data_IF_842187122524
#
_entry.id   IF_842187122524
#
_cell.length_a   1.000
_cell.length_b   1.000
_cell.length_c   1.000
_cell.angle_alpha   90.00
_cell.angle_beta   90.00
_cell.angle_gamma   90.00
#
_symmetry.space_group_name_H-M   'P 1'
#
loop_
_entity.id
_entity.type
_entity.pdbx_description
1 polymer ?
#
# COMPACT_ATOMS: atom_id res chain seq x y z
N UNK A 1 11.77 -27.64 -7.58
CA UNK A 1 10.91 -27.13 -6.49
C UNK A 1 9.75 -25.64 -7.57
N UNK A 2 8.09 -26.48 -7.20
CA UNK A 2 7.46 -25.54 -7.68
C UNK A 2 7.80 -24.04 -7.58
N UNK A 3 7.58 -23.57 -8.60
CA UNK A 3 7.11 -21.78 -8.33
C UNK A 3 6.15 -21.48 -7.15
N UNK A 4 6.02 -19.60 -7.37
CA UNK A 4 5.03 -19.08 -6.40
C UNK A 4 3.87 -19.32 -7.34
N UNK A 5 3.86 -19.10 -8.34
CA UNK A 5 2.51 -19.29 -9.53
C UNK A 5 1.94 -20.90 -9.54
N UNK A 6 2.57 -21.51 -9.19
CA UNK A 6 2.20 -22.52 -9.15
C UNK A 6 1.61 -23.45 -8.38
N UNK A 7 2.35 -22.76 -7.05
CA UNK A 7 1.83 -23.42 -5.72
C UNK A 7 0.31 -22.33 -5.34
N UNK A 8 0.50 -21.53 -6.02
CA UNK A 8 -0.78 -20.28 -6.05
C UNK A 8 -2.37 -21.26 -6.44
N UNK A 9 -1.76 -21.41 -7.84
CA UNK A 9 -2.77 -22.14 -8.52
C UNK A 9 -3.34 -23.20 -7.94
N UNK A 10 -2.88 -24.29 -7.41
CA UNK A 10 -3.17 -25.59 -6.69
C UNK A 10 -4.39 -24.96 -5.97
N UNK A 11 -4.11 -23.82 -5.00
CA UNK A 11 -5.24 -23.90 -3.78
C UNK A 11 -6.32 -23.40 -4.21
N UNK A 12 -7.65 -24.36 -4.08
CA UNK A 12 -8.84 -23.92 -4.05
C UNK A 12 -9.24 -22.44 -3.54
N UNK A 13 -9.40 -21.68 -4.12
CA UNK A 13 -9.76 -20.06 -3.57
C UNK A 13 -11.40 -20.11 -2.79
N UNK A 14 -11.35 -19.14 -1.25
CA UNK A 14 -12.63 -19.62 -0.59
C UNK A 14 -13.08 -17.86 -0.73
N UNK A 15 -14.63 -18.04 -1.00
CA UNK A 15 -15.03 -16.70 -1.47
C UNK A 15 -14.88 -15.37 -0.14
N UNK A 16 -14.31 -14.13 -0.30
CA UNK A 16 -13.94 -13.60 0.50
C UNK A 16 -15.39 -13.41 1.47
N UNK A 17 -16.17 -13.34 1.13
CA UNK A 17 -17.40 -13.38 2.11
C UNK A 17 -17.73 -14.56 3.05
N UNK A 18 -16.84 -15.43 2.84
CA UNK A 18 -16.87 -16.83 3.96
C UNK A 18 -16.07 -16.71 5.02
N UNK A 19 -15.12 -16.01 4.23
CA UNK A 19 -13.35 -15.18 5.27
C UNK A 19 -13.75 -14.15 5.92
N UNK A 20 -14.94 -13.22 5.94
CA UNK A 20 -15.38 -12.24 6.71
C UNK A 20 -16.08 -12.78 7.47
N UNK A 21 -17.09 -13.97 7.09
CA UNK A 21 -18.43 -14.14 8.13
C UNK A 21 -16.82 -15.04 9.41
N UNK A 22 -15.93 -15.72 8.83
CA UNK A 22 -15.26 -16.59 9.77
C UNK A 22 -14.51 -15.43 11.07
N UNK A 23 -14.28 -14.13 10.13
CA UNK A 23 -13.92 -12.99 11.28
C UNK A 23 -15.03 -12.40 11.92
N UNK A 24 -15.88 -12.56 12.01
CA UNK A 24 -17.07 -11.72 12.41
C UNK A 24 -17.88 -10.76 12.08
N UNK A 25 -17.20 -10.60 10.66
CA UNK A 25 -17.64 -9.67 9.98
C UNK A 25 -18.75 -9.55 9.39
N UNK A 26 -20.09 -8.62 9.51
CA UNK A 26 -21.24 -8.63 9.08
C UNK A 26 -21.22 -8.71 7.61
N UNK A 27 -22.11 -9.69 6.68
CA UNK A 27 -22.00 -9.77 5.39
C UNK A 27 -22.40 -8.84 4.43
N UNK A 28 -23.23 -7.24 5.23
CA UNK A 28 -23.87 -6.75 4.62
C UNK A 28 -22.57 -5.50 4.15
N UNK A 29 -21.75 -5.05 5.49
CA UNK A 29 -20.82 -4.14 5.43
C UNK A 29 -19.62 -4.67 4.65
N UNK A 30 -19.80 -5.88 3.75
CA UNK A 30 -18.56 -6.01 2.89
C UNK A 30 -18.34 -5.59 1.83
N UNK A 31 -17.91 -4.78 1.56
CA UNK A 31 -17.27 -3.60 -0.35
C UNK A 31 -17.11 -4.96 -1.03
N UNK A 32 -17.37 -5.60 -1.65
CA UNK A 32 -16.89 -6.56 -3.01
C UNK A 32 -16.35 -6.31 -3.82
N UNK A 33 -14.96 -6.84 -4.27
CA UNK A 33 -14.14 -6.73 -5.35
C UNK A 33 -13.90 -7.88 -6.43
N UNK A 34 -14.86 -8.07 -7.11
CA UNK A 34 -15.31 -9.69 -7.28
C UNK A 34 -15.48 -10.50 -5.96
N UNK A 35 -14.73 -11.79 -6.37
CA UNK A 35 -15.49 -13.21 -5.54
C UNK A 35 -14.46 -13.60 -4.18
N UNK A 36 -13.15 -13.05 -4.37
CA UNK A 36 -11.96 -12.63 -3.13
C UNK A 36 -11.48 -12.20 -3.09
N UNK A 37 -11.40 -10.49 -3.20
CA UNK A 37 -11.70 -9.22 -2.41
C UNK A 37 -12.85 -8.19 -1.93
N UNK A 38 -12.41 -7.67 -0.74
CA UNK A 38 -13.39 -6.64 -0.40
C UNK A 38 -12.53 -5.79 0.24
N UNK A 39 -13.41 -4.52 0.38
CA UNK A 39 -12.94 -3.38 1.17
C UNK A 39 -14.13 -3.61 2.37
N UNK A 40 -13.42 -3.13 3.38
CA UNK A 40 -14.09 -3.09 5.05
C UNK A 40 -14.21 -1.88 5.26
N UNK A 41 -15.06 -1.41 5.87
CA UNK A 41 -15.65 0.19 6.04
C UNK A 41 -14.73 0.28 7.60
N UNK A 42 -13.83 1.71 7.90
CA UNK A 42 -13.52 1.96 9.29
C UNK A 42 -14.66 2.30 9.82
N UNK A 43 -15.94 2.49 10.12
CA UNK A 43 -16.31 2.41 11.47
C UNK A 43 -16.87 1.39 11.75
N UNK A 44 -16.16 0.02 11.43
CA UNK A 44 -16.47 -1.47 11.87
C UNK A 44 -15.00 -1.18 13.36
N UNK A 45 -14.23 -0.49 13.14
CA UNK A 45 -13.00 -0.41 14.31
C UNK A 45 -13.61 -0.47 15.68
N UNK A 46 -13.22 -1.17 16.32
CA UNK A 46 -13.70 -1.16 17.71
C UNK A 46 -12.57 -1.62 18.43
N UNK A 47 -12.20 -0.41 19.35
CA UNK A 47 -11.21 0.30 19.99
C UNK A 47 -11.12 -0.81 21.22
N UNK A 48 -12.16 -0.61 22.00
CA UNK A 48 -12.03 -2.05 23.00
C UNK A 48 -11.52 -3.08 22.88
N UNK A 49 -12.07 -3.52 21.76
CA UNK A 49 -11.74 -5.28 21.00
C UNK A 49 -10.23 -4.97 21.06
N UNK A 50 -10.06 -3.77 19.80
CA UNK A 50 -8.40 -3.77 19.66
C UNK A 50 -7.57 -4.22 21.38
N UNK A 51 -7.68 -3.44 22.42
CA UNK A 51 -7.09 -3.24 22.96
C UNK A 51 -7.14 -5.11 24.17
N UNK A 52 -8.04 -6.01 23.78
CA UNK A 52 -8.24 -7.23 24.25
C UNK A 52 -7.43 -8.01 23.35
N UNK A 53 -7.16 -7.41 21.95
CA UNK A 53 -6.01 -8.07 21.37
C UNK A 53 -4.46 -8.27 21.62
N UNK A 54 -3.77 -9.33 20.89
CA UNK A 54 -2.51 -8.81 20.91
C UNK A 54 -1.79 -8.63 19.62
N UNK A 55 -0.98 -7.60 18.81
CA UNK A 55 -0.15 -7.04 18.19
C UNK A 55 0.66 -7.75 18.31
N UNK A 56 1.69 -8.40 16.70
CA UNK A 56 3.00 -8.92 16.87
C UNK A 56 3.08 -8.19 15.54
N UNK A 57 4.27 -7.20 15.73
CA UNK A 57 5.16 -6.95 14.93
C UNK A 57 6.21 -7.66 14.37
N UNK A 58 6.26 -7.63 13.40
CA UNK A 58 7.32 -8.31 12.55
C UNK A 58 8.04 -7.33 11.28
N UNK A 59 9.52 -7.08 11.97
CA UNK A 59 10.21 -6.09 11.66
C UNK A 59 11.36 -6.95 10.92
N UNK A 60 12.43 -5.74 10.58
CA UNK A 60 13.78 -6.16 10.39
C UNK A 60 14.55 -4.68 10.74
N UNK A 61 16.03 -5.01 11.17
CA UNK A 61 17.05 -4.37 11.94
C UNK A 61 17.74 -3.04 10.38
N UNK A 62 17.91 -3.98 9.29
CA UNK A 62 18.68 -3.69 7.81
C UNK A 62 17.66 -4.13 6.69
N UNK A 63 17.42 -3.49 5.77
CA UNK A 63 17.01 -3.53 4.39
C UNK A 63 18.12 -4.24 3.75
N UNK A 64 17.79 -5.20 2.65
CA UNK A 64 18.81 -5.99 1.72
C UNK A 64 18.09 -5.97 0.11
N UNK A 65 19.10 -6.20 -0.61
CA UNK A 65 18.44 -5.58 -2.28
C UNK A 65 17.94 -6.73 -2.36
N UNK A 66 17.24 -8.05 -2.05
CA UNK A 66 16.72 -9.24 -1.97
C UNK A 66 15.41 -9.42 -1.17
N UNK A 67 15.23 -8.13 -0.34
CA UNK A 67 14.10 -8.61 0.72
C UNK A 67 14.61 -9.56 1.74
N UNK A 68 13.99 -9.00 2.80
CA UNK A 68 14.40 -10.11 4.37
C UNK A 68 13.31 -11.03 4.56
N UNK A 69 12.28 -10.91 3.68
CA UNK A 69 11.23 -12.10 3.82
C UNK A 69 9.70 -11.39 4.62
N UNK A 70 10.39 -10.48 5.90
CA UNK A 70 9.20 -9.81 6.51
C UNK A 70 7.60 -10.27 6.22
N UNK A 71 7.15 -10.14 4.81
CA UNK A 71 6.02 -10.35 4.50
C UNK A 71 5.61 -12.25 4.59
N UNK A 72 6.61 -12.54 4.06
CA UNK A 72 6.47 -14.41 4.23
C UNK A 72 6.77 -14.60 5.64
N UNK A 73 6.98 -14.18 6.57
CA UNK A 73 7.38 -14.85 7.99
C UNK A 73 5.80 -14.08 8.54
N UNK A 74 5.54 -12.97 8.07
CA UNK A 74 4.10 -12.51 8.89
C UNK A 74 3.46 -13.50 8.41
N UNK A 75 2.83 -13.88 7.24
CA UNK A 75 1.88 -14.74 6.51
C UNK A 75 2.06 -16.25 7.32
N UNK A 76 3.54 -16.66 7.33
CA UNK A 76 4.05 -18.03 7.92
C UNK A 76 3.19 -17.81 9.36
N UNK A 77 3.64 -17.27 9.90
CA UNK A 77 2.91 -16.87 10.81
C UNK A 77 1.30 -16.92 11.43
N UNK A 78 1.19 -15.95 11.02
CA UNK A 78 -0.43 -16.26 10.84
C UNK A 78 -1.02 -17.78 10.60
N UNK A 79 -0.62 -18.30 9.85
CA UNK A 79 -0.99 -19.55 9.19
C UNK A 79 -0.85 -20.74 10.06
N UNK A 80 0.48 -19.99 11.06
CA UNK A 80 1.23 -21.48 11.74
C UNK A 80 0.26 -21.48 13.19
N UNK A 81 -0.13 -19.93 13.55
CA UNK A 81 -1.12 -19.63 14.98
C UNK A 81 -2.36 -20.50 14.30
N UNK A 82 -3.00 -20.26 13.05
CA UNK A 82 -4.44 -20.81 12.50
C UNK A 82 -4.23 -22.45 12.75
N UNK A 83 -3.42 -23.10 12.67
CA UNK A 83 -3.09 -23.80 12.59
C UNK A 83 -3.35 -24.76 13.80
N UNK A 84 -2.76 -24.23 14.94
CA UNK A 84 -2.64 -24.75 16.19
C UNK A 84 -3.84 -24.04 17.07
N UNK A 85 -5.31 -23.40 16.16
CA UNK A 85 -6.04 -23.21 17.09
C UNK A 85 -6.36 -22.19 17.27
N UNK A 86 -4.98 -21.31 17.33
CA UNK A 86 -4.94 -19.39 17.09
C UNK A 86 -5.70 -18.62 16.80
N UNK A 87 -6.82 -18.02 16.67
CA UNK A 87 -7.51 -16.95 16.14
C UNK A 87 -6.12 -15.79 15.64
N UNK A 88 -5.59 -16.03 13.98
CA UNK A 88 -4.95 -14.58 13.96
C UNK A 88 -5.20 -13.94 12.21
N UNK A 89 -4.83 -12.82 12.06
CA UNK A 89 -5.07 -12.40 10.65
C UNK A 89 -3.58 -11.62 10.67
N UNK A 90 -3.42 -11.51 9.52
CA UNK A 90 -2.42 -10.87 8.98
C UNK A 90 -2.59 -9.25 8.67
N UNK A 91 -1.92 -8.61 8.77
CA UNK A 91 -2.00 -6.81 8.14
C UNK A 91 -0.65 -7.03 7.25
N UNK A 92 -0.77 -6.89 6.50
CA UNK A 92 0.02 -6.30 5.56
C UNK A 92 0.07 -5.18 4.47
N UNK A 93 0.62 -4.52 3.95
CA UNK A 93 1.25 -3.37 3.22
C UNK A 93 0.85 -3.74 1.69
N UNK A 94 -0.11 -3.12 1.59
CA UNK A 94 -0.41 -3.62 -0.06
C UNK A 94 0.30 -3.11 -1.12
N UNK A 95 0.75 -4.33 -1.91
CA UNK A 95 2.01 -3.53 -2.89
C UNK A 95 1.69 -2.65 -4.06
N UNK A 96 1.85 -2.03 -4.76
CA UNK A 96 1.96 -1.51 -6.11
C UNK A 96 2.69 -1.95 -6.81
N UNK A 97 2.75 -1.39 -8.01
CA UNK A 97 3.58 -2.20 -9.71
C UNK A 97 4.96 -2.65 -9.21
N UNK A 98 5.58 -1.93 -8.02
CA UNK A 98 7.19 -1.64 -7.72
C UNK A 98 7.46 -3.51 -8.11
N UNK A 99 6.68 -4.42 -7.28
CA UNK A 99 6.91 -6.26 -7.78
C UNK A 99 6.90 -6.27 -9.03
N UNK A 100 6.10 -6.06 -9.81
CA UNK A 100 6.25 -6.63 -11.79
C UNK A 100 7.10 -6.43 -12.05
N UNK A 101 8.28 -5.34 -11.66
CA UNK A 101 9.40 -4.95 -12.28
C UNK A 101 10.49 -5.49 -11.51
N UNK A 102 10.40 -6.25 -10.73
CA UNK A 102 11.58 -7.12 -9.78
C UNK A 102 12.38 -5.96 -9.06
N UNK A 103 11.49 -4.89 -8.51
CA UNK A 103 12.12 -3.97 -7.85
C UNK A 103 12.17 -4.62 -6.38
N UNK A 104 11.55 -5.46 -5.84
CA UNK A 104 10.75 -5.56 -4.76
C UNK A 104 10.57 -7.23 -4.30
N UNK A 105 10.62 -7.82 -3.63
CA UNK A 105 10.00 -9.10 -3.42
C UNK A 105 8.28 -9.05 -3.20
N UNK A 106 7.79 -9.89 -4.00
CA UNK A 106 6.09 -10.15 -3.76
C UNK A 106 5.49 -9.73 -2.73
N UNK A 107 4.75 -9.04 -2.83
CA UNK A 107 3.90 -8.10 -1.39
C UNK A 107 2.89 -9.29 -0.95
N UNK A 108 2.58 -10.22 -1.73
CA UNK A 108 1.97 -11.31 -1.57
C UNK A 108 2.42 -12.77 -0.83
N UNK A 109 3.60 -12.51 -0.50
CA UNK A 109 4.41 -13.74 0.22
C UNK A 109 5.73 -14.51 -0.55
N UNK A 110 5.64 -15.72 -0.46
CA UNK A 110 6.16 -16.45 -1.50
C UNK A 110 6.50 -18.14 -1.01
N UNK A 111 6.44 -19.09 -1.46
CA UNK A 111 6.33 -20.55 -1.30
C UNK A 111 4.95 -20.62 -0.74
N UNK A 112 4.96 -21.17 0.19
CA UNK A 112 3.78 -22.02 1.09
C UNK A 112 2.72 -20.56 1.76
N UNK A 113 3.56 -19.88 1.92
CA UNK A 113 3.38 -18.18 2.85
C UNK A 113 2.82 -17.26 1.66
N UNK A 114 2.01 -17.16 1.15
CA UNK A 114 1.39 -16.65 0.15
C UNK A 114 -0.36 -16.12 0.42
N UNK A 115 -0.34 -14.71 -0.09
CA UNK A 115 -1.70 -14.39 0.64
C UNK A 115 -2.53 -14.37 -1.17
N UNK A 116 -3.97 -15.01 -1.30
CA UNK A 116 -4.23 -15.43 -2.83
C UNK A 116 -5.84 -14.18 -2.63
N UNK A 117 -6.01 -13.67 -3.87
CA UNK A 117 -5.03 -14.56 -5.37
C UNK A 117 -4.00 -13.52 -5.83
N UNK A 118 -2.89 -14.05 -5.04
CA UNK A 118 -1.34 -13.46 -5.50
C UNK A 118 -1.20 -12.41 -6.76
N UNK A 119 -1.69 -13.00 -7.76
CA UNK A 119 -1.61 -12.62 -9.13
C UNK A 119 -1.83 -11.04 -9.21
N UNK A 120 -3.53 -10.82 -8.99
CA UNK A 120 -4.52 -10.06 -8.76
C UNK A 120 -4.17 -8.81 -7.68
N UNK A 121 -3.52 -9.18 -6.33
CA UNK A 121 -2.60 -8.51 -5.51
C UNK A 121 -1.61 -7.60 -6.29
N UNK A 122 -0.44 -8.49 -6.10
CA UNK A 122 1.00 -8.11 -6.83
C UNK A 122 0.35 -6.96 -8.49
N UNK A 123 -0.48 -7.12 -9.26
CA UNK A 123 -0.80 -5.97 -9.98
C UNK A 123 -1.10 -4.75 -9.56
N UNK A 124 -1.22 -4.19 -8.67
CA UNK A 124 -1.76 -2.86 -8.48
C UNK A 124 -2.98 -2.55 -8.63
N UNK A 125 -3.65 -3.64 -7.33
CA UNK A 125 -5.51 -3.61 -7.40
C UNK A 125 -5.93 -2.02 -6.90
N UNK A 126 -5.50 -1.78 -5.28
CA UNK A 126 -5.57 -0.25 -4.92
C UNK A 126 -4.45 0.13 -4.46
N UNK A 127 -3.32 -0.25 -4.09
CA UNK A 127 -1.87 0.33 -3.46
C UNK A 127 -1.94 1.41 -2.54
N UNK A 128 -1.33 1.20 -1.54
CA UNK A 128 -0.78 2.46 -0.44
C UNK A 128 -0.43 3.64 -1.11
N UNK A 129 0.55 3.36 -2.09
CA UNK A 129 0.97 4.12 -2.87
C UNK A 129 -0.31 4.78 -4.03
N UNK A 130 -0.68 4.32 -4.31
CA UNK A 130 -1.63 5.01 -5.17
C UNK A 130 -2.58 6.24 -4.42
N UNK A 131 -2.93 5.35 -3.18
CA UNK A 131 -3.72 6.32 -2.01
C UNK A 131 -2.92 7.52 -1.87
N UNK A 132 -1.77 7.09 -1.44
CA UNK A 132 -0.84 8.11 -1.21
C UNK A 132 -0.47 9.19 -2.14
N UNK A 133 -0.36 8.23 -3.20
CA UNK A 133 -0.10 9.53 -4.50
C UNK A 133 -1.10 10.66 -4.85
N UNK A 134 -2.49 9.95 -4.44
CA UNK A 134 -3.67 10.36 -5.19
C UNK A 134 -4.21 11.14 -3.81
N UNK A 135 -4.08 11.37 -2.55
CA UNK A 135 -4.35 12.10 -1.46
C UNK A 135 -3.40 13.45 -1.28
N UNK A 136 -1.79 13.13 -1.90
CA UNK A 136 -1.25 14.32 -2.33
C UNK A 136 -1.38 15.21 -3.29
N UNK A 137 -1.81 14.54 -4.28
CA UNK A 137 -2.17 15.24 -5.52
C UNK A 137 -3.71 16.19 -5.47
N UNK A 138 -3.93 15.56 -4.50
CA UNK A 138 -5.48 16.87 -4.00
C UNK A 138 -4.52 17.81 -3.15
N UNK A 139 -4.07 17.80 -1.69
CA UNK A 139 -3.46 18.71 -1.45
C UNK A 139 -3.09 19.37 -2.32
N UNK A 140 -1.80 19.18 -3.06
CA UNK A 140 -1.23 19.75 -3.86
C UNK A 140 -2.23 20.44 -4.80
N UNK A 141 -2.77 20.13 -5.19
CA UNK A 141 -4.01 20.71 -6.52
C UNK A 141 -4.66 22.11 -5.16
N UNK A 142 -5.09 21.73 -4.30
CA UNK A 142 -5.62 22.17 -3.12
C UNK A 142 -5.00 23.96 -2.69
N UNK A 143 -3.61 23.71 -2.99
CA UNK A 143 -2.35 24.58 -2.57
C UNK A 143 -1.99 25.37 -3.66
N UNK A 144 -2.00 24.79 -4.58
CA UNK A 144 -1.60 25.48 -5.87
C UNK A 144 -2.70 26.27 -6.63
N UNK A 145 -4.02 25.78 -5.93
CA UNK A 145 -5.33 26.79 -5.84
C UNK A 145 -5.58 28.03 -5.47
N UNK A 146 -5.20 27.66 -3.83
CA UNK A 146 -4.97 29.13 -2.89
C UNK A 146 -3.61 29.98 -3.16
N UNK A 147 -2.84 29.50 -3.77
CA UNK A 147 -1.58 30.58 -3.75
C UNK A 147 -1.86 31.28 -5.34
N UNK A 148 -2.78 30.90 -6.34
CA UNK A 148 -3.48 31.30 -7.42
C UNK A 148 -4.60 32.78 -7.34
N UNK A 149 -5.38 32.16 -6.04
CA UNK A 149 -6.23 32.89 -5.52
C UNK A 149 -6.07 34.10 -5.22
N UNK A 150 -4.91 33.81 -4.15
CA UNK A 150 -4.25 34.94 -2.97
C UNK A 150 -2.89 35.80 -3.30
N UNK A 151 -2.66 35.79 -4.70
CA UNK A 151 -1.46 36.13 -5.01
C UNK A 151 -1.47 37.40 -5.35
N UNK A 152 -2.33 38.57 -5.10
CA UNK A 152 -2.59 39.98 -4.96
C UNK A 152 -2.89 40.29 -3.66
N UNK A 153 -3.14 39.86 -2.85
CA UNK A 153 -3.68 40.09 -1.92
C UNK A 153 -2.38 40.12 -0.87
N UNK A 154 -1.07 40.01 -1.25
CA UNK A 154 0.08 40.10 -0.30
C UNK A 154 -0.02 39.22 1.11
N UNK A 155 -1.46 38.46 1.27
CA UNK A 155 -1.77 37.62 2.49
C UNK A 155 -1.56 36.35 1.84
N UNK A 156 -1.46 35.51 2.92
CA UNK A 156 -0.78 34.10 2.59
C UNK A 156 0.57 33.47 2.83
N UNK A 157 1.02 32.27 2.01
CA UNK A 157 2.20 31.44 2.35
C UNK A 157 3.41 32.54 1.63
N UNK A 158 3.98 32.76 2.11
CA UNK A 158 5.49 33.35 2.08
C UNK A 158 6.56 32.15 1.25
N UNK A 159 6.08 31.04 1.95
CA UNK A 159 7.39 30.00 1.40
C UNK A 159 6.40 28.78 1.27
N UNK A 160 6.80 28.05 0.23
CA UNK A 160 6.36 26.51 -0.06
C UNK A 160 7.42 25.51 0.12
N UNK A 161 7.48 25.10 0.71
CA UNK A 161 8.33 23.92 0.82
C UNK A 161 8.21 22.31 0.73
N UNK A 162 7.01 22.28 0.27
CA UNK A 162 6.04 21.23 -0.02
C UNK A 162 6.96 20.55 -1.71
N UNK A 163 6.40 19.24 -1.52
CA UNK A 163 7.60 18.13 -2.53
C UNK A 163 6.35 17.86 -3.66
N UNK A 164 6.57 17.53 -4.47
CA UNK A 164 5.44 16.68 -5.05
C UNK A 164 6.14 15.30 -5.27
N UNK A 165 4.67 14.08 -4.70
CA UNK A 165 5.00 12.54 -5.25
C UNK A 165 4.25 12.44 -6.33
N UNK A 166 5.15 11.41 -6.71
CA UNK A 166 4.19 10.66 -8.18
C UNK A 166 5.23 8.91 -7.62
N UNK A 167 4.01 7.91 -7.69
CA UNK A 167 4.36 6.73 -7.74
C UNK A 167 4.81 6.08 -9.41
N UNK A 168 6.11 6.21 -9.37
CA UNK A 168 6.81 6.40 -11.00
C UNK A 168 7.62 5.00 -10.68
N UNK A 169 7.69 4.39 -11.50
CA UNK A 169 8.70 2.76 -11.30
C UNK A 169 9.59 3.64 -12.50
N UNK A 170 9.70 4.39 -13.17
CA UNK A 170 10.37 5.37 -14.43
C UNK A 170 11.53 5.95 -13.63
N UNK A 171 12.81 5.47 -13.49
CA UNK A 171 14.09 6.27 -13.02
C UNK A 171 14.18 7.77 -13.55
N UNK A 172 13.78 8.05 -15.19
CA UNK A 172 14.18 8.60 -15.57
C UNK A 172 13.20 10.17 -15.05
N UNK A 173 11.82 9.85 -14.45
CA UNK A 173 10.86 10.81 -13.97
C UNK A 173 11.75 11.02 -12.74
N UNK A 174 12.56 10.65 -11.92
CA UNK A 174 13.38 10.95 -10.59
C UNK A 174 12.86 12.44 -10.33
N UNK A 175 14.11 12.82 -11.37
CA UNK A 175 14.21 13.94 -10.98
C UNK A 175 13.81 15.18 -12.29
N UNK A 176 12.36 15.63 -11.70
CA UNK A 176 11.90 16.77 -13.05
C UNK A 176 11.63 17.69 -11.67
N UNK A 177 11.68 18.98 -12.94
CA UNK A 177 10.67 20.45 -12.30
C UNK A 177 9.57 20.46 -13.24
N UNK A 178 8.36 20.66 -12.11
CA UNK A 178 7.14 20.76 -12.32
C UNK A 178 6.87 22.23 -12.43
N UNK A 179 5.53 22.81 -12.84
CA UNK A 179 4.94 24.17 -12.74
C UNK A 179 5.55 24.62 -13.53
N UNK A 180 6.20 24.83 -14.58
CA UNK A 180 6.86 25.03 -16.05
C UNK A 180 6.44 26.90 -16.73
N UNK A 181 5.23 25.94 -16.47
CA UNK A 181 3.81 26.76 -17.44
C UNK A 181 3.03 28.20 -17.18
N UNK A 182 4.03 28.83 -16.11
CA UNK A 182 3.87 30.29 -15.42
C UNK A 182 2.85 30.29 -14.50
N UNK A 183 2.17 31.18 -13.84
CA UNK A 183 0.94 31.26 -12.68
C UNK A 183 0.43 30.17 -12.36
N UNK A 184 -0.60 30.32 -13.46
CA UNK A 184 -1.63 29.08 -13.55
C UNK A 184 -1.24 27.68 -13.64
N UNK A 185 -0.29 26.87 -13.69
CA UNK A 185 -0.04 25.72 -13.44
C UNK A 185 0.64 25.29 -11.97
N UNK A 186 0.71 26.62 -11.10
CA UNK A 186 1.29 26.19 -10.02
C UNK A 186 2.90 26.88 -9.84
N UNK A 187 4.08 26.48 -8.51
CA UNK A 187 5.08 26.73 -8.27
C UNK A 187 5.99 25.90 -8.76
N UNK A 188 7.47 26.68 -9.49
CA UNK A 188 7.78 25.77 -9.64
C UNK A 188 8.62 24.51 -8.92
N UNK A 189 8.55 23.61 -8.53
CA UNK A 189 9.40 22.65 -7.97
C UNK A 189 9.51 21.53 -8.23
N UNK A 190 11.35 21.10 -7.84
CA UNK A 190 11.25 20.12 -8.27
C UNK A 190 10.61 18.91 -7.53
N UNK A 191 10.37 17.89 -8.69
CA UNK A 191 9.80 16.36 -7.90
C UNK A 191 10.61 15.26 -6.87
N UNK A 192 10.03 15.64 -6.11
CA UNK A 192 10.58 14.42 -4.87
C UNK A 192 9.90 13.77 -5.61
N UNK A 193 10.42 12.27 -5.97
CA UNK A 193 9.97 10.93 -6.11
C UNK A 193 9.93 10.65 -4.83
N UNK A 194 8.83 9.53 -4.26
CA UNK A 194 8.75 7.97 -3.92
C UNK A 194 8.32 7.44 -3.24
N UNK A 195 7.32 7.18 -3.41
CA UNK A 195 6.73 5.54 -2.88
C UNK A 195 7.78 4.95 -1.85
N UNK A 196 9.14 4.84 -1.58
CA UNK A 196 10.10 4.00 -1.20
C UNK A 196 11.14 4.67 -0.95
N UNK A 197 11.48 5.27 -0.53
CA UNK A 197 12.48 5.70 0.23
C UNK A 197 13.74 4.73 0.95
N UNK A 198 13.04 3.52 1.58
CA UNK A 198 13.52 2.81 2.28
C UNK A 198 14.61 1.77 1.29
N UNK A 199 13.93 2.01 -0.20
CA UNK A 199 14.88 1.05 -0.98
C UNK A 199 15.63 1.37 -1.59
N UNK A 200 15.72 2.57 -1.44
CA UNK A 200 17.00 3.66 -2.71
C UNK A 200 18.52 3.56 -1.58
N UNK A 201 18.49 3.24 -0.47
CA UNK A 201 19.73 3.28 0.44
C UNK A 201 20.70 2.44 0.28
N UNK A 202 20.92 1.78 -0.90
CA UNK A 202 22.10 0.52 -0.63
C UNK A 202 22.56 0.55 -2.19
#
# INVERSE_FOLDING_TARGET
MKSDIEIAREVSLRKIKEIATGLGIPREEVQNYGRYIAKIPIHLIDEEKIRQHNLILVTAITPTKAGIGKTTVSIGLALGLNKIGKKAVVALREPSLGPCFGMKGGAAGGGYSQVLPMENINLHFTGDFHAVTSAHNMITALLDNYIYQTRNTCEGLKEIKWKRVLDVNDRSLRNIVSGLGGSANGVPTCLLYTSDAADERS
#
